data_IF_114675677753
#
_entry.id   IF_114675677753
#
_cell.length_a   1.000
_cell.length_b   1.000
_cell.length_c   1.000
_cell.angle_alpha   90.00
_cell.angle_beta   90.00
_cell.angle_gamma   90.00
#
_symmetry.space_group_name_H-M   'P 1'
#
loop_
_entity.id
_entity.type
_entity.pdbx_description
1 polymer ?
#
# COMPACT_ATOMS: atom_id res chain seq x y z
N UNK A 1 -10.06 -8.61 5.71
CA UNK A 1 -8.14 -8.41 6.64
C UNK A 1 -7.50 -8.27 5.09
N UNK A 2 -5.97 -7.73 5.39
CA UNK A 2 -5.47 -7.41 3.99
C UNK A 2 -4.49 -8.69 4.79
N UNK A 3 -4.86 -9.37 3.88
CA UNK A 3 -4.25 -10.13 3.33
C UNK A 3 -2.94 -10.56 3.90
N UNK A 4 -2.72 -11.22 4.22
CA UNK A 4 -1.26 -11.81 4.64
C UNK A 4 -0.35 -10.95 4.73
N UNK A 5 -0.44 -9.81 5.86
CA UNK A 5 0.08 -8.47 6.29
C UNK A 5 0.77 -9.93 7.39
N UNK A 6 2.23 -9.62 7.17
CA UNK A 6 3.24 -9.89 8.56
C UNK A 6 4.34 -10.10 8.45
N UNK A 7 5.23 -10.02 9.10
CA UNK A 7 6.81 -9.55 8.97
C UNK A 7 7.36 -9.47 7.59
N UNK A 8 7.08 -11.15 7.26
CA UNK A 8 7.90 -11.86 6.58
C UNK A 8 7.60 -10.88 5.09
N UNK A 9 5.87 -10.58 5.23
CA UNK A 9 5.44 -9.79 3.91
C UNK A 9 6.25 -8.48 3.71
N UNK A 10 5.86 -7.30 4.93
CA UNK A 10 6.26 -6.08 5.10
C UNK A 10 8.18 -6.42 4.85
N UNK A 11 8.63 -6.70 5.44
CA UNK A 11 10.04 -7.01 5.50
C UNK A 11 10.29 -6.99 3.28
N UNK A 12 9.82 -8.12 2.63
CA UNK A 12 9.91 -8.28 1.37
C UNK A 12 9.47 -7.10 0.22
N UNK A 13 8.32 -6.60 1.19
CA UNK A 13 8.08 -5.23 0.56
C UNK A 13 8.62 -4.00 0.15
N UNK A 14 9.74 -4.14 1.55
CA UNK A 14 10.53 -3.15 1.98
C UNK A 14 12.04 -3.32 1.42
N UNK A 15 12.28 -4.67 0.88
CA UNK A 15 13.54 -4.75 0.52
C UNK A 15 14.85 -5.41 1.89
N UNK A 16 14.02 -5.09 2.70
CA UNK A 16 14.73 -5.12 4.41
C UNK A 16 15.01 -6.95 4.76
N UNK A 17 15.70 -7.22 5.68
CA UNK A 17 15.38 -8.46 6.50
C UNK A 17 14.67 -8.80 7.84
N UNK A 18 13.56 -9.51 7.82
CA UNK A 18 12.83 -9.49 9.18
C UNK A 18 13.20 -9.28 10.35
N UNK A 19 15.07 -9.20 10.64
CA UNK A 19 15.60 -9.08 11.57
C UNK A 19 15.48 -7.65 11.90
N UNK A 20 15.88 -7.03 10.52
CA UNK A 20 15.96 -5.79 10.58
C UNK A 20 14.61 -4.85 10.81
N UNK A 21 13.67 -5.53 10.29
CA UNK A 21 12.45 -4.65 10.27
C UNK A 21 12.00 -4.91 11.82
N UNK A 22 12.08 -6.18 12.58
CA UNK A 22 11.80 -6.02 14.18
C UNK A 22 12.45 -5.57 14.86
N UNK A 23 13.57 -5.37 14.37
CA UNK A 23 14.55 -4.27 15.80
C UNK A 23 13.96 -3.10 15.42
N UNK A 24 13.96 -2.14 14.61
CA UNK A 24 12.71 -0.70 14.49
C UNK A 24 11.53 -0.74 15.20
N UNK A 25 10.64 -1.85 14.89
CA UNK A 25 9.57 -2.17 15.38
C UNK A 25 9.51 -3.28 16.67
N UNK A 26 10.17 -3.35 17.41
CA UNK A 26 10.03 -4.16 18.34
C UNK A 26 9.35 -4.01 19.40
N UNK A 27 9.33 -2.43 19.58
CA UNK A 27 8.22 -1.99 20.42
C UNK A 27 6.72 -1.80 20.25
N UNK A 28 6.42 -1.30 18.86
CA UNK A 28 5.57 -1.22 18.00
C UNK A 28 4.69 -1.96 17.65
N UNK A 29 3.61 -2.02 18.06
CA UNK A 29 1.97 -2.95 17.86
C UNK A 29 1.86 -3.20 16.44
N UNK A 30 1.20 -4.28 16.31
CA UNK A 30 0.92 -4.99 15.19
C UNK A 30 -0.09 -3.91 14.43
N UNK A 31 -0.63 -2.97 15.05
CA UNK A 31 -1.63 -2.18 14.38
C UNK A 31 -0.72 -1.24 13.60
N UNK A 32 0.73 -0.48 14.03
CA UNK A 32 1.55 0.60 13.76
C UNK A 32 1.95 -0.17 12.34
N UNK A 33 2.35 -1.43 12.80
CA UNK A 33 3.40 -2.03 11.20
C UNK A 33 2.64 -2.55 10.09
N UNK A 34 1.38 -2.57 10.32
CA UNK A 34 -0.05 -2.35 9.15
C UNK A 34 -0.03 -0.83 8.63
N UNK A 35 -0.26 -0.14 9.34
CA UNK A 35 -0.41 1.07 9.41
C UNK A 35 0.70 1.57 8.54
N UNK A 36 1.74 1.33 8.79
CA UNK A 36 2.83 1.49 7.74
C UNK A 36 3.37 1.60 6.64
N UNK A 37 2.88 -0.28 6.30
CA UNK A 37 2.84 -1.09 5.21
C UNK A 37 1.33 -0.23 4.81
N UNK A 38 0.24 -0.36 5.05
CA UNK A 38 -0.78 0.80 4.28
C UNK A 38 -0.37 2.04 3.60
N UNK A 39 0.67 2.63 4.24
CA UNK A 39 1.17 4.01 3.60
C UNK A 39 2.13 3.77 2.90
N UNK A 40 3.13 2.75 2.93
CA UNK A 40 3.61 2.48 1.87
C UNK A 40 3.37 1.90 0.68
N UNK A 41 2.24 1.17 0.40
CA UNK A 41 1.37 0.45 -0.28
C UNK A 41 0.47 1.59 -1.24
N UNK A 42 0.46 2.41 -0.41
CA UNK A 42 -0.76 3.89 -1.26
C UNK A 42 0.33 4.38 -2.07
N UNK A 43 1.52 4.60 -1.12
CA UNK A 43 2.64 5.64 -1.83
C UNK A 43 3.11 4.96 -2.99
N UNK A 44 3.30 3.76 -2.85
CA UNK A 44 3.66 3.34 -4.35
C UNK A 44 2.61 2.95 -5.55
N UNK A 45 0.97 3.23 -5.05
CA UNK A 45 0.36 2.90 -5.69
C UNK A 45 0.29 4.56 -6.42
N UNK A 46 -0.01 5.95 -5.87
CA UNK A 46 0.34 7.24 -6.42
C UNK A 46 1.32 6.61 -7.56
N UNK A 47 2.35 6.43 -7.37
CA UNK A 47 2.95 6.56 -8.12
C UNK A 47 3.43 5.57 -10.02
N UNK A 48 2.37 4.88 -9.62
CA UNK A 48 2.03 3.83 -10.60
C UNK A 48 0.70 4.53 -11.14
N UNK A 49 0.18 4.77 -10.21
CA UNK A 49 -0.92 5.59 -11.13
C UNK A 49 -1.02 6.99 -11.89
N UNK A 50 0.14 7.69 -11.79
CA UNK A 50 0.68 8.65 -12.61
C UNK A 50 1.36 8.00 -14.21
N UNK A 51 1.25 6.91 -14.36
CA UNK A 51 0.90 6.66 -15.55
C UNK A 51 -0.04 5.76 -16.15
N UNK A 52 -1.10 6.56 -16.99
CA UNK A 52 -1.90 6.24 -17.44
C UNK A 52 -2.60 4.71 -17.93
N UNK A 53 -1.06 4.22 -18.55
CA UNK A 53 -2.09 3.82 -19.17
C UNK A 53 -2.18 1.91 -18.09
N UNK A 54 -1.51 2.21 -16.58
CA UNK A 54 -2.18 1.30 -15.88
C UNK A 54 -3.92 1.96 -15.16
N UNK A 55 -4.38 0.95 -15.76
CA UNK A 55 -5.65 0.72 -14.59
C UNK A 55 -5.80 0.37 -13.19
N UNK A 56 -6.72 1.72 -12.77
CA UNK A 56 -6.59 1.02 -11.16
C UNK A 56 -6.73 -0.10 -10.15
N UNK A 57 -7.90 -1.16 -11.06
CA UNK A 57 -7.69 -2.53 -10.89
C UNK A 57 -6.20 -2.95 -10.73
N UNK A 58 -5.39 -2.87 -11.70
CA UNK A 58 -3.95 -3.64 -12.13
C UNK A 58 -3.43 -2.80 -10.81
N UNK A 59 -3.38 -1.31 -10.57
CA UNK A 59 -2.70 -0.92 -9.92
C UNK A 59 -2.61 -1.15 -8.45
N UNK A 60 -3.56 -1.75 -7.70
CA UNK A 60 -4.48 -2.18 -6.56
C UNK A 60 -3.50 -3.75 -6.30
N UNK A 61 -3.91 -4.49 -7.70
CA UNK A 61 -3.45 -5.86 -7.37
C UNK A 61 -1.03 -5.76 -7.54
N UNK A 62 -1.14 -4.98 -8.11
CA UNK A 62 0.14 -4.56 -8.17
C UNK A 62 0.75 -3.93 -6.51
N UNK A 63 -0.04 -3.28 -6.06
CA UNK A 63 0.45 -3.17 -4.50
C UNK A 63 0.00 -3.63 -3.23
N UNK A 64 -0.36 -5.29 -3.72
CA UNK A 64 -0.93 -5.91 -3.29
C UNK A 64 -2.26 -6.22 -2.39
N UNK A 65 -3.36 -5.56 -3.16
CA UNK A 65 -5.31 -5.35 -2.72
C UNK A 65 -5.45 -6.59 -3.56
N UNK A 66 -6.35 -7.41 -2.91
CA UNK A 66 -6.92 -8.43 -3.33
C UNK A 66 -8.38 -7.92 -3.69
N UNK A 67 -8.86 -6.98 -3.36
CA UNK A 67 -10.35 -6.15 -3.24
C UNK A 67 -10.08 -4.63 -3.52
N UNK A 68 -10.25 -4.12 -4.99
CA UNK A 68 -9.79 -3.30 -5.36
C UNK A 68 -11.18 -2.00 -4.99
N UNK A 69 -12.09 -2.60 -3.79
CA UNK A 69 -12.88 -1.50 -3.89
C UNK A 69 -12.42 -0.97 -2.10
N UNK A 70 -11.99 -2.23 -1.70
CA UNK A 70 -11.13 -1.79 -0.12
C UNK A 70 -10.44 -0.99 -0.54
N UNK A 71 -9.22 -0.85 -1.30
CA UNK A 71 -8.23 -0.18 -1.81
C UNK A 71 -8.59 1.41 -2.03
N UNK A 72 -9.90 1.46 -2.83
CA UNK A 72 -10.13 2.52 -3.35
C UNK A 72 -10.27 3.33 -2.09
N UNK A 73 -11.33 3.03 -1.46
CA UNK A 73 -11.60 3.13 0.40
C UNK A 73 -10.01 3.69 0.97
N UNK A 74 -9.62 2.62 1.25
CA UNK A 74 -8.09 3.19 1.97
C UNK A 74 -7.69 4.15 1.12
N UNK A 75 -7.21 3.88 -0.12
CA UNK A 75 -6.67 5.19 -0.62
C UNK A 75 -7.01 6.94 -0.22
N UNK A 76 -8.41 6.58 -0.63
CA UNK A 76 -8.92 8.12 -0.60
C UNK A 76 -9.01 8.50 0.59
N UNK A 77 -8.55 7.65 1.77
CA UNK A 77 -9.06 8.03 3.47
C UNK A 77 -7.22 8.74 3.32
N UNK A 78 -6.50 8.16 2.53
CA UNK A 78 -4.97 8.65 3.21
C UNK A 78 -4.61 9.54 1.79
N UNK A 79 -4.77 9.53 0.53
CA UNK A 79 -4.78 10.73 -0.16
C UNK A 79 -5.70 11.63 -0.56
N UNK A 80 -7.20 11.37 -0.05
CA UNK A 80 -8.08 12.37 -0.32
C UNK A 80 -9.07 12.59 -1.62
N UNK A 81 -8.40 11.91 -2.12
CA UNK A 81 -9.11 11.23 -3.93
C UNK A 81 -9.06 10.15 -3.87
N UNK A 82 -10.18 9.39 -4.57
CA UNK A 82 -10.33 8.43 -5.22
C UNK A 82 -9.10 8.21 -6.01
N UNK A 83 -8.64 6.53 -6.47
CA UNK A 83 -7.35 6.56 -7.18
C UNK A 83 -7.47 6.88 -8.65
N UNK A 84 -9.07 6.80 -9.32
CA UNK A 84 -9.16 7.34 -10.50
C UNK A 84 -9.57 8.48 -10.64
N UNK A 85 -9.92 9.15 -9.64
CA UNK A 85 -9.78 11.01 -9.76
C UNK A 85 -8.08 11.52 -9.62
N UNK A 86 -7.46 10.32 -8.80
CA UNK A 86 -5.42 11.30 -8.42
C UNK A 86 -5.50 10.89 -10.00
N UNK A 87 -5.60 9.71 -10.64
CA UNK A 87 -4.94 9.28 -12.16
C UNK A 87 -5.10 10.60 -13.20
N UNK A 88 -6.65 10.52 -13.15
CA UNK A 88 -7.06 11.87 -14.07
C UNK A 88 -6.27 13.14 -13.47
N UNK A 89 -6.04 13.71 -12.69
CA UNK A 89 -5.52 14.49 -12.47
C UNK A 89 -3.80 14.71 -12.67
N UNK A 90 -3.39 13.67 -12.93
CA UNK A 90 -2.06 13.60 -13.04
C UNK A 90 -1.99 13.31 -14.59
N UNK A 91 -3.00 13.56 -15.70
CA UNK A 91 -3.43 13.64 -17.46
C UNK A 91 -2.43 14.80 -17.55
#
# INVERSE_FOLDING_TARGET
>A
ADQDISITTIAAHLGVSEGHLSHVFKKETSYTIISYLTQYRVHAAMKLLQDCRYKVYEVAEMVGYRDVAYFGSTFKKLVGVSPSEYQDRCR
#
